data_IF_901290116552
#
_entry.id   IF_901290116552
#
_cell.length_a   1.000
_cell.length_b   1.000
_cell.length_c   1.000
_cell.angle_alpha   90.00
_cell.angle_beta   90.00
_cell.angle_gamma   90.00
#
_symmetry.space_group_name_H-M   'P 1'
#
loop_
_entity.id
_entity.type
_entity.pdbx_description
1 polymer ?
#
# COMPACT_ATOMS: atom_id res chain seq x y z
N UNK A 1 -26.47 -9.42 21.29
CA UNK A 1 -25.36 -9.63 19.67
C UNK A 1 -25.13 -7.97 19.24
N UNK A 2 -24.34 -7.15 20.04
CA UNK A 2 -23.92 -6.11 19.61
C UNK A 2 -22.86 -6.05 18.00
N UNK A 3 -23.99 -5.61 17.23
CA UNK A 3 -23.67 -5.20 15.88
C UNK A 3 -22.94 -4.13 15.90
N UNK A 4 -21.94 -4.74 15.67
CA UNK A 4 -20.38 -3.65 15.92
C UNK A 4 -20.11 -3.23 14.27
N UNK A 5 -20.93 -1.85 14.65
CA UNK A 5 -21.30 -0.95 13.36
C UNK A 5 -19.82 -1.21 12.40
N UNK A 6 -19.77 -1.28 10.76
CA UNK A 6 -18.61 -0.82 10.14
C UNK A 6 -17.65 0.81 10.52
N UNK A 7 -16.70 0.87 10.67
CA UNK A 7 -16.27 2.13 11.37
C UNK A 7 -16.45 3.27 10.01
N UNK A 8 -16.82 2.80 9.09
CA UNK A 8 -16.96 3.70 7.88
C UNK A 8 -18.59 3.86 8.00
N UNK A 9 -19.26 3.47 8.92
CA UNK A 9 -20.58 4.34 8.91
C UNK A 9 -20.69 5.34 9.76
N UNK A 10 -21.71 6.30 9.69
CA UNK A 10 -21.76 7.25 10.43
C UNK A 10 -23.50 6.78 11.62
N UNK A 11 -22.99 6.41 12.80
CA UNK A 11 -24.50 6.32 13.22
C UNK A 11 -25.62 6.72 13.22
N UNK A 12 -26.47 6.34 13.11
CA UNK A 12 -28.09 6.83 12.97
C UNK A 12 -28.35 7.64 14.57
N UNK A 13 -28.89 8.65 14.26
CA UNK A 13 -29.61 9.02 16.04
C UNK A 13 -28.98 10.03 16.67
N UNK A 14 -27.84 10.44 16.06
CA UNK A 14 -26.87 11.71 16.51
C UNK A 14 -27.76 13.25 15.98
N UNK A 15 -27.98 13.35 16.89
CA UNK A 15 -28.97 14.49 17.06
C UNK A 15 -27.99 15.87 17.39
N UNK A 16 -27.38 15.93 18.03
CA UNK A 16 -25.91 17.34 18.48
C UNK A 16 -25.31 16.90 17.25
N UNK A 17 -24.91 18.38 16.45
CA UNK A 17 -24.12 18.78 15.20
C UNK A 17 -22.81 18.50 15.70
N UNK A 18 -22.19 18.64 16.66
CA UNK A 18 -20.66 18.51 16.81
C UNK A 18 -20.43 17.33 16.94
N UNK A 19 -21.16 16.15 17.43
CA UNK A 19 -21.13 15.06 17.86
C UNK A 19 -21.44 14.37 16.01
N UNK A 20 -21.86 14.54 15.16
CA UNK A 20 -22.34 14.44 14.35
C UNK A 20 -21.60 14.46 13.26
N UNK A 21 -20.82 15.80 13.11
CA UNK A 21 -19.60 15.77 12.38
C UNK A 21 -18.14 15.33 12.81
N UNK A 22 -18.25 15.21 14.07
CA UNK A 22 -17.56 14.17 14.62
C UNK A 22 -16.99 12.60 14.07
N UNK A 23 -18.47 12.23 13.77
CA UNK A 23 -18.49 10.99 13.58
C UNK A 23 -18.76 10.55 11.96
N UNK A 24 -18.90 11.75 11.08
CA UNK A 24 -18.79 11.44 9.81
C UNK A 24 -17.35 11.48 9.49
N UNK A 25 -16.53 12.39 10.11
CA UNK A 25 -14.88 12.80 10.13
C UNK A 25 -14.15 11.54 10.46
N UNK A 26 -14.78 10.82 11.51
CA UNK A 26 -13.61 9.82 11.73
C UNK A 26 -14.57 8.42 10.94
N UNK A 27 -15.49 8.54 10.17
CA UNK A 27 -16.20 7.11 9.23
C UNK A 27 -15.56 7.60 7.97
N UNK A 28 -15.32 8.76 7.35
CA UNK A 28 -14.56 9.55 6.36
C UNK A 28 -12.96 8.95 6.77
N UNK A 29 -11.85 8.96 7.54
CA UNK A 29 -10.72 8.67 7.85
C UNK A 29 -10.71 7.45 7.62
N UNK A 30 -12.21 6.78 8.50
CA UNK A 30 -11.67 4.93 8.32
C UNK A 30 -12.02 4.27 6.30
N UNK A 31 -12.59 5.37 5.90
CA UNK A 31 -13.15 4.98 4.65
C UNK A 31 -12.31 5.41 3.69
N UNK A 32 -10.88 6.32 4.20
CA UNK A 32 -9.96 6.62 3.58
C UNK A 32 -8.78 5.73 3.85
N UNK A 33 -9.01 5.25 5.11
CA UNK A 33 -7.58 4.31 5.56
C UNK A 33 -8.14 2.46 4.96
N UNK A 34 -9.12 2.61 4.75
CA UNK A 34 -9.65 0.94 3.63
C UNK A 34 -9.18 1.20 2.21
N UNK A 35 -9.69 2.67 1.88
CA UNK A 35 -9.58 2.72 0.55
C UNK A 35 -8.15 3.28 -0.02
N UNK A 36 -7.24 3.60 0.95
CA UNK A 36 -5.36 3.77 0.87
C UNK A 36 -4.96 2.81 1.31
N UNK A 37 -5.51 1.59 1.70
CA UNK A 37 -4.85 0.28 1.84
C UNK A 37 -3.38 -0.19 1.16
N UNK A 38 -3.44 0.95 0.16
CA UNK A 38 -2.29 0.56 -0.79
C UNK A 38 -0.89 0.49 0.36
N UNK A 39 -0.44 0.89 1.08
CA UNK A 39 0.74 1.04 1.87
C UNK A 39 0.59 -0.48 2.17
N UNK A 40 -0.35 -0.92 3.33
CA UNK A 40 -0.47 -2.11 3.64
C UNK A 40 -0.50 -3.57 2.88
N UNK A 41 -1.00 -2.95 1.59
CA UNK A 41 -0.77 -4.18 0.60
C UNK A 41 -0.13 -4.10 -0.16
N UNK A 42 0.89 -3.43 -0.32
CA UNK A 42 1.93 -2.90 -0.90
C UNK A 42 3.27 -3.95 0.19
N UNK A 43 2.73 -3.32 1.34
CA UNK A 43 3.93 -3.94 2.57
C UNK A 43 3.63 -5.34 3.05
N UNK A 44 2.53 -5.78 3.07
CA UNK A 44 2.23 -7.25 2.83
C UNK A 44 2.84 -8.41 1.98
N UNK A 45 2.68 -7.62 0.42
CA UNK A 45 3.35 -8.20 -0.95
C UNK A 45 4.57 -7.98 -0.80
N UNK A 46 5.27 -6.95 -0.13
CA UNK A 46 6.72 -6.70 -0.52
C UNK A 46 7.38 -8.01 0.89
N UNK A 47 6.57 -7.94 1.84
CA UNK A 47 7.22 -8.75 3.15
C UNK A 47 7.30 -10.26 2.28
N UNK A 48 6.16 -10.66 1.50
CA UNK A 48 5.64 -12.22 0.76
C UNK A 48 7.11 -12.26 -0.15
N UNK A 49 7.46 -10.82 -1.19
CA UNK A 49 7.81 -10.72 -2.16
C UNK A 49 10.05 -11.30 -1.46
N UNK A 50 10.03 -10.92 -0.02
CA UNK A 50 10.88 -10.67 0.22
C UNK A 50 11.38 -12.04 0.90
N UNK A 51 10.50 -12.36 1.75
CA UNK A 51 10.84 -13.90 2.05
C UNK A 51 11.30 -14.66 1.13
N UNK A 52 10.33 -14.76 -0.22
CA UNK A 52 10.48 -15.61 -1.08
C UNK A 52 11.72 -15.15 -1.83
N UNK A 53 12.17 -14.08 -1.97
CA UNK A 53 13.54 -13.56 -2.42
C UNK A 53 15.40 -13.89 -1.84
N UNK A 54 14.70 -13.97 -0.51
CA UNK A 54 15.47 -14.54 0.51
C UNK A 54 15.95 -16.16 0.43
N UNK A 55 15.03 -17.06 0.30
CA UNK A 55 15.30 -18.26 -0.38
C UNK A 55 15.87 -19.05 -1.12
N UNK A 56 15.25 -18.01 -2.21
CA UNK A 56 16.39 -17.58 -3.81
C UNK A 56 17.73 -17.66 -3.84
N UNK A 57 18.15 -16.34 -2.82
CA UNK A 57 19.27 -15.79 -2.65
C UNK A 57 20.21 -17.22 -1.64
N UNK A 58 20.00 -17.53 -0.76
CA UNK A 58 20.00 -18.87 -0.23
C UNK A 58 20.73 -19.82 -0.83
N UNK A 59 19.39 -20.80 -1.83
CA UNK A 59 19.77 -21.54 -2.84
C UNK A 59 20.37 -21.37 -3.75
N UNK A 60 20.20 -20.14 -4.70
CA UNK A 60 20.92 -20.00 -5.87
C UNK A 60 21.43 -18.36 -5.98
N UNK A 61 22.64 -18.24 -5.25
CA UNK A 61 23.58 -16.94 -4.97
C UNK A 61 23.26 -16.07 -6.53
N UNK A 62 24.55 -16.67 -6.93
CA UNK A 62 24.37 -16.30 -8.60
C UNK A 62 23.07 -15.67 -9.15
N UNK A 63 22.22 -16.54 -9.32
CA UNK A 63 20.50 -16.18 -9.98
C UNK A 63 20.28 -14.52 -8.91
N UNK A 64 20.57 -14.67 -7.58
CA UNK A 64 19.99 -13.92 -7.31
C UNK A 64 20.57 -12.11 -7.06
N UNK A 65 22.02 -12.47 -7.51
CA UNK A 65 22.82 -11.53 -8.06
C UNK A 65 22.20 -10.99 -9.24
N UNK A 66 22.40 -11.85 -10.45
CA UNK A 66 21.92 -11.06 -11.74
C UNK A 66 20.50 -10.97 -11.85
N UNK A 67 19.74 -11.34 -11.05
CA UNK A 67 18.78 -10.29 -11.16
C UNK A 67 18.05 -9.24 -10.38
N UNK A 68 19.16 -9.28 -9.35
CA UNK A 68 19.27 -7.84 -9.11
C UNK A 68 20.00 -6.40 -9.94
N UNK A 69 21.05 -6.99 -10.68
CA UNK A 69 21.69 -6.18 -11.39
C UNK A 69 20.62 -6.27 -13.00
N UNK A 70 19.84 -6.50 -13.14
CA UNK A 70 19.02 -6.53 -14.31
C UNK A 70 17.92 -5.94 -13.83
N UNK A 71 17.42 -6.12 -12.84
CA UNK A 71 16.33 -5.20 -11.94
C UNK A 71 16.09 -4.25 -11.48
N UNK A 72 18.12 -3.88 -11.34
CA UNK A 72 18.16 -2.06 -10.75
C UNK A 72 18.14 -1.73 -12.15
N UNK A 73 18.84 -2.23 -13.10
CA UNK A 73 19.10 -1.74 -14.61
C UNK A 73 17.76 -1.23 -15.28
N UNK A 74 17.09 -1.89 -15.32
CA UNK A 74 15.67 -2.18 -16.25
C UNK A 74 15.18 -0.65 -15.28
N UNK A 75 14.85 -0.88 -14.03
CA UNK A 75 14.05 0.25 -12.81
C UNK A 75 15.25 1.88 -13.62
N UNK A 76 16.06 1.80 -13.49
CA UNK A 76 17.11 2.97 -13.83
C UNK A 76 16.76 3.30 -15.44
N UNK A 77 16.98 2.46 -16.30
CA UNK A 77 16.18 2.99 -17.36
C UNK A 77 15.28 3.51 -17.59
N UNK A 78 14.24 2.86 -17.20
CA UNK A 78 12.89 3.03 -17.25
C UNK A 78 12.68 4.66 -16.94
N UNK A 79 13.32 4.85 -15.84
CA UNK A 79 13.41 6.29 -14.95
C UNK A 79 13.82 7.49 -16.11
N UNK A 80 15.26 7.14 -16.48
CA UNK A 80 16.00 7.70 -17.06
C UNK A 80 15.14 7.75 -18.72
N UNK A 81 14.21 7.49 -19.35
CA UNK A 81 14.16 7.20 -20.52
C UNK A 81 12.48 7.73 -20.27
N UNK A 82 11.58 7.93 -19.13
CA UNK A 82 10.68 8.79 -18.92
C UNK A 82 11.43 10.64 -18.65
N UNK A 83 12.11 10.30 -18.23
CA UNK A 83 12.90 11.90 -17.78
C UNK A 83 13.03 12.34 -19.17
N UNK A 84 14.02 11.72 -19.77
CA UNK A 84 14.52 11.96 -20.87
C UNK A 84 13.17 12.52 -21.88
N UNK A 85 11.97 11.45 -21.90
CA UNK A 85 11.02 11.47 -22.80
C UNK A 85 10.26 13.29 -22.36
N UNK A 86 10.09 13.59 -21.03
CA UNK A 86 9.90 15.03 -20.64
C UNK A 86 10.65 16.32 -21.37
N UNK A 87 12.05 16.00 -20.79
CA UNK A 87 12.88 16.78 -20.93
C UNK A 87 13.59 16.76 -22.77
N UNK A 88 12.34 16.85 -23.55
CA UNK A 88 12.41 17.03 -25.01
C UNK A 88 11.42 17.60 -25.70
#
# INVERSE_FOLDING_TARGET
MSSEHAPTVVPSGINDPVQLARAELKAALAAIEIKANYPKRISEASSRIAAKARTIAEKKPVVALTGIIVGSAALGTAVWGIARSISR
#
